data_IF_470491811614
#
_entry.id   IF_470491811614
#
_cell.length_a   1.000
_cell.length_b   1.000
_cell.length_c   1.000
_cell.angle_alpha   90.00
_cell.angle_beta   90.00
_cell.angle_gamma   90.00
#
_symmetry.space_group_name_H-M   'P 1'
#
loop_
_entity.id
_entity.type
_entity.pdbx_description
1 polymer ?
#
# COMPACT_ATOMS: atom_id res chain seq x y z
N UNK A 1 -20.77 -7.85 -20.92
CA UNK A 1 -19.23 -6.71 -20.33
C UNK A 1 -20.21 -5.57 -19.33
N UNK A 2 -19.85 -6.15 -17.77
CA UNK A 2 -20.48 -4.85 -16.87
C UNK A 2 -19.01 -4.00 -17.16
N UNK A 3 -20.07 -2.62 -17.29
CA UNK A 3 -19.31 -1.36 -17.04
C UNK A 3 -19.33 -0.98 -15.64
N UNK A 4 -18.45 -1.61 -14.95
CA UNK A 4 -17.94 -1.62 -13.74
C UNK A 4 -17.05 -0.58 -13.87
N UNK A 5 -16.62 0.76 -13.14
CA UNK A 5 -16.01 1.12 -13.38
C UNK A 5 -14.72 1.08 -12.41
N UNK A 6 -13.57 0.69 -12.73
CA UNK A 6 -12.33 0.35 -11.70
C UNK A 6 -11.69 1.81 -11.31
N UNK A 7 -11.33 1.28 -10.30
CA UNK A 7 -10.44 2.88 -9.73
C UNK A 7 -9.28 3.25 -10.62
N UNK A 8 -9.09 2.93 -11.86
CA UNK A 8 -7.93 3.45 -12.53
C UNK A 8 -8.93 3.54 -14.13
N UNK A 9 -10.12 3.85 -13.95
CA UNK A 9 -10.70 4.38 -15.40
C UNK A 9 -11.94 2.95 -15.75
N UNK A 10 -11.98 2.83 -17.35
CA UNK A 10 -12.72 1.65 -17.70
C UNK A 10 -12.21 0.37 -17.67
N UNK A 11 -12.70 -0.64 -16.94
CA UNK A 11 -12.05 -2.37 -16.94
C UNK A 11 -11.40 -2.59 -18.11
N UNK A 12 -10.20 -2.52 -18.31
CA UNK A 12 -9.61 -3.02 -19.77
C UNK A 12 -8.89 -4.33 -18.81
N UNK A 13 -10.21 -5.20 -18.61
CA UNK A 13 -9.31 -6.50 -18.20
C UNK A 13 -8.54 -6.90 -19.63
N UNK A 14 -7.79 -7.52 -20.01
CA UNK A 14 -6.84 -7.38 -20.64
C UNK A 14 -7.84 -9.22 -21.28
N UNK A 15 -7.69 -9.34 -22.94
CA UNK A 15 -8.52 -10.30 -23.13
C UNK A 15 -7.25 -11.10 -23.24
N UNK A 16 -7.21 -11.81 -21.79
CA UNK A 16 -6.56 -13.23 -22.00
C UNK A 16 -5.56 -13.30 -20.68
N UNK A 17 -4.70 -14.61 -20.11
CA UNK A 17 -3.97 -14.50 -19.05
C UNK A 17 -2.72 -13.39 -18.74
N UNK A 18 -2.75 -12.39 -17.98
CA UNK A 18 -1.49 -11.90 -17.87
C UNK A 18 -0.43 -12.73 -17.84
N UNK A 19 0.66 -12.05 -18.33
CA UNK A 19 1.99 -12.94 -19.25
C UNK A 19 3.06 -13.41 -17.58
N UNK A 20 2.87 -12.54 -16.54
CA UNK A 20 3.03 -13.34 -15.09
C UNK A 20 2.93 -13.33 -14.05
N UNK A 21 2.48 -13.57 -12.87
CA UNK A 21 1.74 -13.25 -11.28
C UNK A 21 2.27 -12.00 -11.26
N UNK A 22 3.43 -11.37 -11.34
CA UNK A 22 3.36 -9.68 -11.26
C UNK A 22 3.15 -8.73 -12.19
N UNK A 23 2.97 -9.04 -12.95
CA UNK A 23 2.06 -8.06 -14.33
C UNK A 23 0.53 -8.31 -13.45
N UNK A 24 -0.03 -9.77 -12.96
CA UNK A 24 -1.17 -9.75 -12.30
C UNK A 24 -1.21 -8.65 -11.59
N UNK A 25 -0.63 -9.17 -10.55
CA UNK A 25 -0.98 -7.94 -9.43
C UNK A 25 -0.50 -6.22 -9.69
N UNK A 26 0.10 -6.07 -10.82
CA UNK A 26 0.67 -4.79 -10.40
C UNK A 26 -0.93 -4.14 -11.76
N UNK A 27 -1.80 -4.66 -12.23
CA UNK A 27 -3.11 -4.41 -12.82
C UNK A 27 -3.71 -4.92 -12.15
N UNK A 28 -4.25 -5.43 -11.44
CA UNK A 28 -5.45 -5.43 -10.38
C UNK A 28 -5.69 -5.05 -9.04
N UNK A 29 -4.24 -5.19 -8.61
CA UNK A 29 -3.90 -4.01 -7.21
C UNK A 29 -5.09 -3.05 -7.08
N UNK A 30 -5.95 -2.90 -6.47
CA UNK A 30 -6.93 -1.40 -5.85
C UNK A 30 -6.11 -0.71 -4.51
N UNK A 31 -6.73 0.32 -4.42
CA UNK A 31 -6.49 0.42 -2.94
C UNK A 31 -7.29 0.46 -1.65
N UNK A 32 -7.08 0.00 -1.06
CA UNK A 32 -7.90 -0.45 0.44
C UNK A 32 -7.82 0.78 0.93
N UNK A 33 -9.12 1.55 1.42
CA UNK A 33 -9.35 2.32 2.66
C UNK A 33 -9.89 1.81 3.42
N UNK A 34 -10.23 0.58 3.87
CA UNK A 34 -11.39 -0.21 5.21
C UNK A 34 -10.48 -1.30 5.98
N UNK A 35 -10.14 -0.86 6.92
CA UNK A 35 -9.17 -2.04 7.47
C UNK A 35 -9.91 -2.96 8.66
N UNK A 36 -9.03 -4.25 8.34
CA UNK A 36 -9.56 -5.01 9.74
C UNK A 36 -8.41 -4.23 10.62
N UNK A 37 -9.70 -4.85 12.42
CA UNK A 37 -8.43 -4.71 13.30
C UNK A 37 -7.47 -5.10 13.73
N UNK A 38 -6.93 -6.66 12.72
CA UNK A 38 -5.87 -8.25 12.86
C UNK A 38 -4.89 -6.94 11.89
N UNK A 39 -3.90 -6.70 13.57
CA UNK A 39 -2.46 -6.62 13.41
C UNK A 39 -1.85 -6.98 12.01
N UNK A 40 -1.10 -6.52 11.68
CA UNK A 40 0.17 -6.88 10.43
C UNK A 40 0.67 -7.76 10.99
N UNK A 41 1.60 -9.18 10.35
CA UNK A 41 2.52 -10.42 10.98
C UNK A 41 3.79 -9.32 10.48
N UNK A 42 4.89 -9.59 11.45
CA UNK A 42 6.06 -9.31 11.60
C UNK A 42 6.31 -9.63 10.23
N UNK A 43 6.70 -10.85 9.86
CA UNK A 43 7.03 -11.18 8.98
C UNK A 43 7.05 -10.75 7.18
N UNK A 44 5.56 -10.47 7.38
CA UNK A 44 4.73 -9.61 6.26
C UNK A 44 5.68 -8.25 6.15
N UNK A 45 5.64 -7.85 7.43
CA UNK A 45 6.27 -6.15 7.24
C UNK A 45 7.76 -6.48 7.29
N UNK A 46 8.15 -7.60 7.54
CA UNK A 46 10.01 -7.35 7.28
C UNK A 46 10.02 -7.81 5.80
N UNK A 47 9.13 -8.33 5.17
CA UNK A 47 9.11 -8.56 3.36
C UNK A 47 8.60 -7.49 3.02
N UNK A 48 8.27 -6.60 2.95
CA UNK A 48 7.22 -5.26 2.69
C UNK A 48 8.38 -4.56 2.54
N UNK A 49 9.42 -4.22 3.73
CA UNK A 49 10.46 -3.08 3.65
C UNK A 49 11.49 -3.75 3.17
N UNK A 50 11.69 -5.11 3.43
CA UNK A 50 12.84 -5.29 2.50
C UNK A 50 12.66 -5.55 0.95
N UNK A 51 11.44 -5.59 0.28
CA UNK A 51 11.07 -5.55 -1.30
C UNK A 51 11.29 -3.90 -1.14
N UNK A 52 10.83 -2.94 -0.63
CA UNK A 52 11.22 -1.39 -0.42
C UNK A 52 12.59 -0.84 -0.63
N UNK A 53 13.38 -1.77 -0.08
CA UNK A 53 15.38 -1.24 -0.15
C UNK A 53 15.65 -1.35 -1.21
N UNK A 54 15.44 -2.46 -1.75
CA UNK A 54 15.76 -3.19 -3.54
C UNK A 54 15.13 -2.17 -4.59
N UNK A 55 14.18 -1.17 -3.84
CA UNK A 55 13.93 -0.27 -5.22
C UNK A 55 15.15 0.67 -5.55
N UNK A 56 15.36 0.77 -6.90
CA UNK A 56 16.26 1.80 -7.65
C UNK A 56 16.67 3.18 -6.82
N UNK A 57 17.63 3.70 -6.96
CA UNK A 57 17.84 4.88 -6.23
C UNK A 57 18.80 5.45 -6.91
N UNK A 58 18.56 7.54 -7.26
CA UNK A 58 20.38 7.70 -7.47
C UNK A 58 20.94 7.41 -7.10
N UNK A 59 22.26 7.13 -7.69
CA UNK A 59 23.36 6.25 -7.22
C UNK A 59 23.36 5.61 -6.14
N UNK A 60 22.65 4.95 -6.13
CA UNK A 60 22.50 3.89 -4.82
C UNK A 60 22.48 4.61 -3.46
N UNK A 61 22.20 5.69 -3.47
CA UNK A 61 22.36 6.50 -2.40
C UNK A 61 21.19 6.18 -1.41
N UNK A 62 20.04 5.43 -1.40
CA UNK A 62 19.03 5.24 -0.51
C UNK A 62 18.66 6.88 -0.11
N UNK A 63 18.04 7.95 -0.16
CA UNK A 63 18.03 8.96 -0.07
C UNK A 63 15.99 9.34 0.79
N UNK A 64 16.06 7.97 1.54
CA UNK A 64 14.46 7.99 1.92
C UNK A 64 15.04 7.29 3.42
N UNK A 65 13.63 7.62 4.11
CA UNK A 65 14.00 7.03 5.68
C UNK A 65 12.05 6.31 5.85
N UNK A 66 12.03 5.54 6.06
CA UNK A 66 10.33 4.91 6.58
C UNK A 66 10.36 4.98 8.07
N UNK A 67 9.51 5.90 8.22
CA UNK A 67 8.62 5.72 10.02
C UNK A 67 7.68 4.38 9.74
N UNK A 68 7.62 3.88 10.70
CA UNK A 68 6.54 2.69 10.76
C UNK A 68 6.00 3.46 11.95
N UNK A 69 4.52 3.49 12.25
CA UNK A 69 3.66 4.30 12.96
C UNK A 69 2.29 3.07 13.30
N UNK A 70 2.76 2.13 14.72
CA UNK A 70 1.44 1.54 15.17
C UNK A 70 1.09 1.98 16.48
N UNK A 71 1.33 2.99 17.12
CA UNK A 71 1.08 3.65 18.29
C UNK A 71 -0.28 4.35 18.01
N UNK A 72 -1.38 3.99 18.64
CA UNK A 72 -2.52 4.59 18.74
C UNK A 72 -2.14 5.79 18.86
N UNK A 73 -1.91 6.54 19.18
CA UNK A 73 -2.16 8.05 19.43
C UNK A 73 -1.35 8.63 18.53
N UNK A 74 -0.74 8.20 18.33
CA UNK A 74 0.61 8.70 17.04
C UNK A 74 -0.58 9.01 15.64
N UNK A 75 -1.51 7.40 15.54
CA UNK A 75 -2.06 7.58 14.70
C UNK A 75 -3.55 8.22 14.56
N UNK A 76 -3.90 8.39 15.70
CA UNK A 76 -5.07 9.28 15.82
C UNK A 76 -4.55 10.68 15.23
N UNK A 77 -3.11 11.30 16.18
CA UNK A 77 -2.27 12.45 15.56
C UNK A 77 -2.34 12.70 14.44
N UNK A 78 -1.84 11.88 13.36
CA UNK A 78 -1.72 12.22 12.21
C UNK A 78 -3.40 12.45 11.10
N UNK A 79 -4.29 11.75 11.90
CA UNK A 79 -5.79 12.48 11.71
C UNK A 79 -6.24 13.32 11.79
N UNK A 80 -5.67 13.43 13.06
CA UNK A 80 -5.82 15.46 13.52
C UNK A 80 -4.87 16.23 12.35
N UNK A 81 -4.28 15.98 11.87
CA UNK A 81 -3.01 16.60 11.29
C UNK A 81 -3.55 17.00 9.97
N UNK A 82 -4.79 16.59 9.45
CA UNK A 82 -5.95 16.28 8.40
C UNK A 82 -5.99 15.37 7.55
N UNK A 83 -4.97 14.29 7.82
CA UNK A 83 -4.94 12.85 7.16
C UNK A 83 -6.80 12.38 7.26
N UNK A 84 -7.03 11.51 6.27
CA UNK A 84 -7.92 11.08 5.97
C UNK A 84 -8.36 9.73 7.19
N UNK A 85 -9.78 10.01 7.65
CA UNK A 85 -9.84 8.50 8.37
C UNK A 85 -9.49 7.16 8.59
N UNK A 86 -9.10 6.91 7.07
CA UNK A 86 -8.58 5.53 6.77
C UNK A 86 -7.07 5.28 7.45
N UNK A 87 -6.56 6.57 7.76
CA UNK A 87 -5.31 6.57 8.50
C UNK A 87 -4.84 5.84 9.79
N UNK A 88 -6.45 6.92 10.74
CA UNK A 88 -6.19 6.26 12.04
C UNK A 88 -6.67 4.89 12.02
N UNK A 89 -7.46 4.31 11.14
CA UNK A 89 -8.29 2.65 10.69
C UNK A 89 -7.07 1.81 10.85
N UNK A 90 -6.18 2.33 9.90
CA UNK A 90 -5.11 0.89 9.47
C UNK A 90 -4.21 0.66 10.46
N UNK A 91 -4.02 -0.86 10.72
CA UNK A 91 -3.41 -0.98 11.66
C UNK A 91 -2.07 -0.47 12.01
N UNK A 92 -1.11 -0.12 10.99
CA UNK A 92 -0.06 0.42 10.59
C UNK A 92 0.18 1.26 9.51
N UNK A 93 0.61 2.48 9.69
CA UNK A 93 1.08 3.54 8.55
C UNK A 93 2.80 3.64 8.83
N UNK A 94 3.37 3.46 7.25
CA UNK A 94 4.36 4.18 6.86
C UNK A 94 4.42 5.32 6.20
N UNK A 95 4.88 6.08 7.02
CA UNK A 95 5.69 7.48 6.57
C UNK A 95 6.96 7.33 5.86
N UNK A 96 7.07 7.91 4.29
CA UNK A 96 7.98 7.73 3.77
C UNK A 96 8.72 9.15 3.64
#
# INVERSE_FOLDING_TARGET
MSDMPSHHGVEVIPEGEYPNEMMRLLFERGSCRRFSKRKVPREVMDAVLEAGTHAATAGNLQTYSVVKIEDPDNRRWLRELGMQRFVEEAPVDLVF
#
